data_IF_126691711308
#
_entry.id   IF_126691711308
#
_cell.length_a   1.000
_cell.length_b   1.000
_cell.length_c   1.000
_cell.angle_alpha   90.00
_cell.angle_beta   90.00
_cell.angle_gamma   90.00
#
_symmetry.space_group_name_H-M   'P 1'
#
loop_
_entity.id
_entity.type
_entity.pdbx_description
1 polymer ?
2 non-polymer ?
3 non-polymer ?
4 non-polymer ?
5 non-polymer ?
6 non-polymer ?
7 water ?
#
# COMPACT_ATOMS: atom_id res chain seq x y z
N UNK A 19 10.97 -6.25 32.52
CA UNK A 19 10.66 -5.89 31.13
C UNK A 19 11.90 -5.93 30.24
N UNK A 20 11.85 -6.75 29.18
CA UNK A 20 13.01 -6.96 28.31
C UNK A 20 13.35 -5.65 27.57
N UNK A 21 14.63 -5.48 27.25
CA UNK A 21 15.15 -4.28 26.59
C UNK A 21 15.85 -4.68 25.29
N UNK A 22 15.79 -3.80 24.28
CA UNK A 22 16.44 -4.01 22.99
C UNK A 22 17.03 -2.70 22.59
N UNK A 23 18.37 -2.64 22.38
CA UNK A 23 19.07 -1.39 22.05
C UNK A 23 18.68 -0.21 22.97
N UNK A 24 18.64 -0.48 24.28
CA UNK A 24 18.28 0.51 25.29
C UNK A 24 16.81 0.92 25.35
N UNK A 25 15.93 0.33 24.51
CA UNK A 25 14.49 0.65 24.54
C UNK A 25 13.71 -0.39 25.33
N UNK A 26 12.63 0.06 26.00
CA UNK A 26 11.64 -0.87 26.56
C UNK A 26 10.95 -1.57 25.38
N UNK A 27 11.11 -2.90 25.28
CA UNK A 27 10.40 -3.72 24.29
C UNK A 27 9.71 -4.84 25.08
N UNK A 28 8.53 -4.52 25.61
CA UNK A 28 7.92 -5.21 26.73
C UNK A 28 6.79 -6.12 26.31
N UNK A 29 7.13 -7.30 25.85
CA UNK A 29 6.17 -8.18 25.16
C UNK A 29 5.89 -9.46 25.87
N UNK A 30 6.87 -9.93 26.63
CA UNK A 30 6.84 -11.18 27.34
C UNK A 30 5.68 -11.31 28.29
N UNK A 31 5.63 -12.43 29.03
CA UNK A 31 6.50 -13.62 28.91
C UNK A 31 6.20 -14.50 27.67
N UNK A 32 5.05 -14.27 26.97
CA UNK A 32 4.70 -15.11 25.81
C UNK A 32 5.78 -15.07 24.72
N UNK A 33 6.37 -13.91 24.53
CA UNK A 33 7.29 -13.67 23.43
C UNK A 33 8.68 -13.44 24.00
N UNK A 34 9.62 -14.35 23.70
CA UNK A 34 10.97 -14.31 24.23
C UNK A 34 12.04 -14.30 23.13
N UNK A 35 13.30 -14.01 23.51
CA UNK A 35 14.44 -14.13 22.64
C UNK A 35 14.31 -13.14 21.52
N UNK A 36 14.25 -11.87 21.90
CA UNK A 36 14.00 -10.81 20.96
C UNK A 36 15.25 -10.66 20.12
N UNK A 37 15.08 -10.67 18.79
CA UNK A 37 16.12 -10.23 17.89
C UNK A 37 15.62 -9.02 17.18
N UNK A 38 16.37 -7.94 17.27
CA UNK A 38 16.08 -6.73 16.51
C UNK A 38 16.05 -7.04 14.97
N UNK A 39 14.97 -6.63 14.28
CA UNK A 39 14.86 -6.80 12.83
C UNK A 39 14.62 -5.46 12.09
N UNK A 40 14.92 -4.33 12.75
CA UNK A 40 14.86 -3.00 12.14
C UNK A 40 13.75 -2.10 12.65
N UNK A 41 13.61 -0.95 11.98
CA UNK A 41 12.62 0.11 12.23
C UNK A 41 11.63 0.23 11.07
N UNK A 42 10.42 0.70 11.35
CA UNK A 42 9.37 0.80 10.33
C UNK A 42 8.31 1.86 10.60
N UNK A 43 7.00 1.45 10.59
CA UNK A 43 5.86 2.40 10.64
C UNK A 43 6.01 3.48 11.77
N UNK A 44 5.96 3.10 13.08
CA UNK A 44 6.16 4.03 14.20
C UNK A 44 7.22 3.55 15.16
N UNK A 45 8.28 2.93 14.63
CA UNK A 45 9.45 2.62 15.45
C UNK A 45 9.93 1.19 15.41
N UNK A 46 10.19 0.60 16.59
CA UNK A 46 11.06 -0.57 16.67
C UNK A 46 10.33 -1.88 16.42
N UNK A 47 11.00 -2.79 15.68
CA UNK A 47 10.45 -4.08 15.33
C UNK A 47 11.45 -5.16 15.73
N UNK A 48 10.99 -6.24 16.31
CA UNK A 48 11.82 -7.36 16.65
C UNK A 48 11.11 -8.62 16.23
N UNK A 49 11.85 -9.63 15.81
CA UNK A 49 11.33 -10.98 15.82
C UNK A 49 11.47 -11.53 17.25
N UNK A 50 10.63 -12.49 17.57
CA UNK A 50 10.55 -13.08 18.87
C UNK A 50 9.96 -14.47 18.74
N UNK A 51 10.35 -15.35 19.66
CA UNK A 51 9.79 -16.67 19.69
C UNK A 51 8.43 -16.61 20.39
N UNK A 52 7.37 -17.03 19.70
CA UNK A 52 6.05 -17.12 20.30
C UNK A 52 6.00 -18.43 21.04
N UNK A 53 5.93 -18.40 22.38
CA UNK A 53 5.98 -19.64 23.17
C UNK A 53 4.67 -20.44 23.15
N UNK A 54 3.59 -19.93 22.50
CA UNK A 54 2.26 -20.60 22.47
C UNK A 54 2.07 -21.37 21.15
N UNK A 55 2.32 -20.71 20.01
CA UNK A 55 2.28 -21.33 18.68
C UNK A 55 3.62 -21.94 18.26
N UNK A 56 4.72 -21.62 18.97
CA UNK A 56 5.99 -22.32 18.78
C UNK A 56 6.62 -22.02 17.43
N UNK A 57 6.59 -20.73 17.07
CA UNK A 57 7.14 -20.15 15.84
C UNK A 57 7.72 -18.76 16.15
N UNK A 58 8.70 -18.31 15.34
CA UNK A 58 9.11 -16.93 15.47
C UNK A 58 8.04 -16.07 14.75
N UNK A 59 7.78 -14.88 15.33
CA UNK A 59 6.79 -13.90 14.90
C UNK A 59 7.47 -12.55 14.81
N UNK A 60 6.86 -11.58 14.15
CA UNK A 60 7.36 -10.21 14.14
C UNK A 60 6.49 -9.40 15.13
N UNK A 61 7.11 -8.47 15.85
CA UNK A 61 6.38 -7.59 16.77
C UNK A 61 6.80 -6.22 16.54
N UNK A 62 5.86 -5.31 16.31
CA UNK A 62 6.18 -3.92 16.14
C UNK A 62 5.64 -3.13 17.35
N UNK A 63 6.45 -2.19 17.87
CA UNK A 63 6.11 -1.30 18.98
C UNK A 63 5.61 0.02 18.45
N UNK A 64 4.42 0.43 18.91
CA UNK A 64 3.74 1.63 18.49
C UNK A 64 3.58 2.51 19.75
N UNK A 65 4.09 3.73 19.69
CA UNK A 65 3.95 4.74 20.74
C UNK A 65 3.27 5.98 20.13
N UNK A 66 1.92 5.95 19.92
CA UNK A 66 1.25 7.01 19.13
C UNK A 66 0.37 8.00 19.90
N UNK A 67 0.32 7.94 21.25
CA UNK A 67 -0.77 8.61 21.98
C UNK A 67 -0.55 10.12 22.21
N UNK A 68 0.65 10.64 21.96
CA UNK A 68 0.88 12.09 21.98
C UNK A 68 0.14 12.76 20.82
N UNK A 69 0.33 12.23 19.59
CA UNK A 69 -0.01 12.92 18.34
C UNK A 69 -1.29 12.36 17.69
N UNK A 70 -2.15 13.27 17.21
CA UNK A 70 -3.46 12.93 16.64
C UNK A 70 -3.29 12.13 15.35
N UNK A 71 -2.28 12.46 14.53
CA UNK A 71 -2.03 11.77 13.25
C UNK A 71 -1.51 10.37 13.51
N UNK A 72 -0.62 10.21 14.51
CA UNK A 72 -0.12 8.90 14.91
C UNK A 72 -1.27 8.01 15.37
N UNK A 73 -2.17 8.55 16.19
CA UNK A 73 -3.28 7.81 16.72
C UNK A 73 -4.24 7.43 15.62
N UNK A 74 -4.51 8.39 14.70
CA UNK A 74 -5.42 8.17 13.58
C UNK A 74 -4.90 7.03 12.73
N UNK A 75 -3.63 7.06 12.35
CA UNK A 75 -3.08 6.04 11.44
C UNK A 75 -3.03 4.66 12.13
N UNK A 76 -2.72 4.66 13.45
CA UNK A 76 -2.66 3.42 14.21
C UNK A 76 -4.04 2.82 14.29
N UNK A 77 -5.04 3.63 14.62
CA UNK A 77 -6.40 3.12 14.78
C UNK A 77 -6.91 2.59 13.45
N UNK A 78 -6.71 3.38 12.41
CA UNK A 78 -7.13 2.99 11.05
C UNK A 78 -6.53 1.62 10.64
N UNK A 79 -5.22 1.42 10.83
CA UNK A 79 -4.55 0.16 10.54
C UNK A 79 -5.15 -0.98 11.35
N UNK A 80 -5.33 -0.77 12.69
CA UNK A 80 -5.85 -1.84 13.51
C UNK A 80 -7.26 -2.25 13.08
N UNK A 81 -8.18 -1.29 12.92
CA UNK A 81 -9.58 -1.58 12.57
C UNK A 81 -9.60 -2.39 11.22
N UNK A 82 -8.83 -1.94 10.22
CA UNK A 82 -8.81 -2.61 8.93
C UNK A 82 -8.25 -4.02 9.01
N UNK A 83 -7.06 -4.17 9.58
CA UNK A 83 -6.39 -5.45 9.64
C UNK A 83 -7.15 -6.48 10.46
N UNK A 84 -7.86 -6.05 11.50
CA UNK A 84 -8.67 -6.97 12.29
C UNK A 84 -9.93 -7.41 11.55
N UNK A 85 -10.48 -6.55 10.67
CA UNK A 85 -11.66 -6.86 9.87
C UNK A 85 -11.30 -7.72 8.69
N UNK A 86 -10.13 -7.49 8.09
CA UNK A 86 -9.73 -8.31 6.94
C UNK A 86 -9.22 -9.67 7.30
N UNK A 87 -9.56 -10.65 6.44
CA UNK A 87 -8.99 -11.97 6.53
C UNK A 87 -8.70 -12.48 5.13
N UNK A 88 -7.42 -12.44 4.73
CA UNK A 88 -6.99 -12.86 3.38
C UNK A 88 -5.54 -13.32 3.35
N UNK A 89 -5.26 -14.33 2.58
CA UNK A 89 -3.92 -14.93 2.49
C UNK A 89 -2.84 -13.93 2.05
N UNK A 90 -3.23 -12.88 1.22
CA UNK A 90 -2.28 -11.92 0.69
C UNK A 90 -2.34 -10.57 1.42
N UNK A 91 -2.91 -10.55 2.68
CA UNK A 91 -2.97 -9.37 3.50
C UNK A 91 -2.43 -9.79 4.89
N UNK A 92 -1.49 -9.01 5.42
CA UNK A 92 -0.88 -9.37 6.73
C UNK A 92 -2.01 -9.35 7.79
N UNK A 93 -2.03 -10.35 8.65
CA UNK A 93 -3.03 -10.35 9.71
C UNK A 93 -2.43 -9.79 10.99
N UNK A 94 -3.26 -9.51 11.96
CA UNK A 94 -2.79 -9.29 13.33
C UNK A 94 -3.07 -10.59 14.13
N UNK A 95 -2.04 -11.19 14.64
CA UNK A 95 -2.12 -12.39 15.47
C UNK A 95 -2.41 -12.07 16.92
N UNK A 96 -1.89 -10.95 17.42
CA UNK A 96 -1.99 -10.57 18.84
C UNK A 96 -1.69 -9.07 18.98
N UNK A 97 -2.21 -8.43 20.05
CA UNK A 97 -1.89 -7.06 20.38
C UNK A 97 -1.61 -7.03 21.88
N UNK A 98 -0.47 -6.49 22.27
CA UNK A 98 -0.05 -6.41 23.65
C UNK A 98 -0.16 -4.97 24.12
N UNK A 99 -0.92 -4.76 25.23
CA UNK A 99 -0.97 -3.44 25.81
C UNK A 99 -1.35 -3.61 27.31
N UNK A 100 -1.21 -2.53 28.05
CA UNK A 100 -1.54 -2.50 29.48
C UNK A 100 -3.02 -2.76 29.69
N UNK A 101 -3.40 -3.27 30.88
CA UNK A 101 -4.82 -3.52 31.14
C UNK A 101 -5.77 -2.38 31.23
N UNK A 102 -5.28 -1.15 31.35
CA UNK A 102 -6.11 0.01 31.59
C UNK A 102 -5.62 1.11 30.70
N UNK A 103 -6.51 2.04 30.31
CA UNK A 103 -6.11 3.19 29.49
C UNK A 103 -5.07 4.02 30.18
N UNK A 104 -5.21 4.20 31.51
CA UNK A 104 -4.27 5.01 32.27
C UNK A 104 -2.85 4.47 32.16
N UNK A 105 -2.67 3.15 32.16
CA UNK A 105 -1.33 2.56 32.14
C UNK A 105 -0.85 2.29 30.69
N UNK A 106 -1.71 2.50 29.69
CA UNK A 106 -1.39 2.10 28.32
C UNK A 106 -0.52 3.21 27.76
N UNK A 107 0.74 2.92 27.43
CA UNK A 107 1.63 3.89 26.76
C UNK A 107 2.06 3.42 25.37
N UNK A 108 2.28 2.18 25.22
CA UNK A 108 2.70 1.55 23.96
C UNK A 108 1.72 0.45 23.62
N UNK A 109 1.69 0.08 22.34
CA UNK A 109 0.93 -1.04 21.84
C UNK A 109 1.90 -1.89 21.02
N UNK A 110 1.94 -3.15 21.27
CA UNK A 110 2.72 -4.08 20.42
C UNK A 110 1.81 -4.90 19.53
N UNK A 111 2.09 -4.87 18.20
CA UNK A 111 1.27 -5.63 17.25
C UNK A 111 2.12 -6.82 16.77
N UNK A 112 1.55 -8.04 16.93
CA UNK A 112 2.23 -9.29 16.63
C UNK A 112 1.66 -9.78 15.30
N UNK A 113 2.55 -10.10 14.38
CA UNK A 113 2.19 -10.55 13.06
C UNK A 113 3.07 -11.71 12.64
N UNK A 114 2.59 -12.51 11.66
CA UNK A 114 3.42 -13.57 11.07
C UNK A 114 4.78 -13.03 10.65
N UNK A 115 5.86 -13.77 10.90
CA UNK A 115 7.18 -13.27 10.59
C UNK A 115 7.39 -13.45 9.07
N UNK A 116 7.77 -12.35 8.42
CA UNK A 116 8.02 -12.34 6.98
C UNK A 116 9.44 -11.89 6.86
N UNK A 117 10.26 -12.76 6.37
CA UNK A 117 11.70 -12.58 6.39
C UNK A 117 12.19 -11.43 5.54
N UNK A 118 11.42 -11.04 4.47
CA UNK A 118 11.89 -9.93 3.67
C UNK A 118 10.67 -9.09 3.12
N UNK A 119 10.97 -8.14 2.27
CA UNK A 119 9.96 -7.38 1.54
C UNK A 119 10.43 -7.10 0.13
N UNK A 120 9.52 -6.62 -0.75
CA UNK A 120 9.88 -6.52 -2.14
C UNK A 120 10.92 -5.37 -2.33
N UNK A 121 10.97 -4.36 -1.44
CA UNK A 121 11.99 -3.29 -1.57
C UNK A 121 13.40 -3.93 -1.39
N UNK A 122 13.58 -4.70 -0.34
CA UNK A 122 14.86 -5.38 -0.06
C UNK A 122 15.20 -6.36 -1.14
N UNK A 123 14.19 -7.11 -1.62
CA UNK A 123 14.43 -8.10 -2.66
C UNK A 123 14.88 -7.42 -3.95
N UNK A 124 14.25 -6.34 -4.34
CA UNK A 124 14.63 -5.63 -5.57
C UNK A 124 16.00 -4.95 -5.46
N UNK A 125 16.43 -4.57 -4.26
CA UNK A 125 17.73 -3.93 -4.14
C UNK A 125 18.86 -4.99 -4.42
N UNK A 126 18.58 -6.29 -4.24
CA UNK A 126 19.64 -7.31 -4.20
C UNK A 126 19.44 -8.44 -5.23
N UNK A 127 18.20 -8.70 -5.71
CA UNK A 127 17.92 -9.93 -6.48
C UNK A 127 17.27 -9.63 -7.83
N UNK A 128 17.75 -10.25 -8.88
CA UNK A 128 17.05 -10.34 -10.15
C UNK A 128 15.87 -11.32 -10.04
N UNK A 129 14.69 -10.87 -10.49
CA UNK A 129 13.52 -11.71 -10.47
C UNK A 129 13.36 -12.38 -11.79
N UNK A 130 13.12 -13.68 -11.77
CA UNK A 130 12.72 -14.40 -12.96
C UNK A 130 11.36 -13.93 -13.41
N UNK A 131 11.02 -14.09 -14.72
CA UNK A 131 9.64 -13.83 -15.16
C UNK A 131 8.62 -14.60 -14.34
N UNK A 132 8.93 -15.86 -13.92
CA UNK A 132 7.98 -16.62 -13.13
C UNK A 132 7.71 -15.96 -11.75
N UNK A 133 8.75 -15.43 -11.11
CA UNK A 133 8.60 -14.74 -9.85
C UNK A 133 7.79 -13.44 -10.03
N UNK A 134 8.06 -12.71 -11.07
CA UNK A 134 7.35 -11.43 -11.34
C UNK A 134 5.85 -11.72 -11.51
N UNK A 135 5.55 -12.74 -12.30
CA UNK A 135 4.19 -13.15 -12.56
C UNK A 135 3.45 -13.54 -11.23
N UNK A 136 4.10 -14.38 -10.41
CA UNK A 136 3.56 -14.84 -9.15
C UNK A 136 3.37 -13.72 -8.16
N UNK A 137 4.37 -12.84 -8.03
CA UNK A 137 4.25 -11.69 -7.13
C UNK A 137 3.08 -10.80 -7.57
N UNK A 138 3.01 -10.51 -8.89
CA UNK A 138 1.96 -9.61 -9.42
C UNK A 138 0.58 -10.24 -9.15
N UNK A 139 0.46 -11.55 -9.42
CA UNK A 139 -0.78 -12.26 -9.11
C UNK A 139 -1.20 -12.05 -7.65
N UNK A 140 -0.28 -12.29 -6.70
CA UNK A 140 -0.64 -12.22 -5.28
C UNK A 140 -0.99 -10.79 -4.89
N UNK A 141 -0.29 -9.79 -5.44
CA UNK A 141 -0.58 -8.38 -5.16
C UNK A 141 -2.01 -8.10 -5.62
N UNK A 142 -2.38 -8.50 -6.85
CA UNK A 142 -3.72 -8.21 -7.38
C UNK A 142 -4.80 -9.02 -6.65
N UNK A 143 -4.46 -10.23 -6.21
CA UNK A 143 -5.42 -11.10 -5.49
C UNK A 143 -5.76 -10.38 -4.12
N UNK A 144 -4.74 -9.91 -3.40
CA UNK A 144 -4.94 -9.15 -2.18
C UNK A 144 -5.73 -7.86 -2.43
N UNK A 145 -5.33 -7.14 -3.49
CA UNK A 145 -5.98 -5.88 -3.83
C UNK A 145 -7.45 -6.08 -4.21
N UNK A 146 -7.79 -7.21 -4.83
CA UNK A 146 -9.22 -7.51 -5.17
C UNK A 146 -10.04 -7.53 -3.88
N UNK A 147 -9.52 -8.21 -2.86
CA UNK A 147 -10.20 -8.25 -1.56
C UNK A 147 -10.34 -6.84 -0.93
N UNK A 148 -9.26 -6.06 -0.90
CA UNK A 148 -9.27 -4.72 -0.32
C UNK A 148 -10.32 -3.86 -1.03
N UNK A 149 -10.27 -3.83 -2.37
CA UNK A 149 -11.23 -3.04 -3.15
C UNK A 149 -12.64 -3.60 -2.98
N UNK A 150 -12.81 -4.91 -2.85
CA UNK A 150 -14.17 -5.45 -2.69
C UNK A 150 -14.81 -4.94 -1.35
N UNK A 151 -13.97 -4.53 -0.39
CA UNK A 151 -14.41 -3.98 0.92
C UNK A 151 -14.59 -2.47 0.84
N UNK A 152 -14.52 -1.88 -0.37
CA UNK A 152 -14.62 -0.45 -0.65
C UNK A 152 -13.52 0.34 0.04
N UNK A 153 -12.33 -0.29 0.20
CA UNK A 153 -11.17 0.32 0.80
C UNK A 153 -10.11 0.54 -0.26
N UNK A 154 -9.40 1.64 -0.14
CA UNK A 154 -8.22 1.99 -0.92
C UNK A 154 -7.03 1.89 -0.04
N UNK A 155 -5.97 1.21 -0.47
CA UNK A 155 -4.77 1.12 0.34
C UNK A 155 -4.05 2.48 0.38
N UNK A 156 -3.81 3.05 -0.81
CA UNK A 156 -3.26 4.39 -1.06
C UNK A 156 -1.79 4.54 -0.77
N UNK A 157 -1.06 3.47 -0.37
CA UNK A 157 0.39 3.59 -0.28
C UNK A 157 1.08 2.30 -0.64
N UNK A 158 0.59 1.69 -1.75
CA UNK A 158 1.24 0.49 -2.25
C UNK A 158 2.57 0.88 -2.84
N UNK A 159 3.57 0.12 -2.46
CA UNK A 159 4.97 0.27 -2.85
C UNK A 159 5.75 -0.99 -2.41
N UNK A 160 6.93 -1.24 -3.00
CA UNK A 160 7.66 -2.46 -2.66
C UNK A 160 7.86 -2.71 -1.15
N UNK A 161 8.15 -1.66 -0.35
CA UNK A 161 8.45 -1.88 1.08
C UNK A 161 7.16 -2.30 1.88
N UNK A 162 5.95 -2.14 1.27
CA UNK A 162 4.71 -2.56 1.89
C UNK A 162 4.20 -3.89 1.35
N UNK A 163 5.07 -4.66 0.73
CA UNK A 163 4.76 -6.00 0.25
C UNK A 163 5.74 -6.91 0.92
N UNK A 164 5.27 -7.63 1.90
CA UNK A 164 6.09 -8.58 2.64
C UNK A 164 6.17 -9.92 1.94
N UNK A 165 7.36 -10.57 2.05
CA UNK A 165 7.55 -11.90 1.52
C UNK A 165 8.25 -12.79 2.52
N UNK A 166 7.84 -14.00 2.53
CA UNK A 166 8.47 -15.01 3.38
C UNK A 166 9.43 -15.88 2.54
N UNK A 167 10.04 -16.92 3.17
CA UNK A 167 11.08 -17.68 2.47
C UNK A 167 10.60 -18.50 1.33
N UNK A 168 9.30 -18.75 1.26
CA UNK A 168 8.70 -19.46 0.15
C UNK A 168 8.01 -18.50 -0.82
N UNK A 170 5.59 -16.38 -0.41
CA UNK A 170 4.21 -15.90 -0.16
C UNK A 170 4.27 -14.40 0.05
N UNK A 171 3.32 -13.65 -0.52
CA UNK A 171 3.34 -12.21 -0.51
C UNK A 171 2.12 -11.73 0.28
N UNK A 172 2.35 -10.76 1.15
CA UNK A 172 1.30 -10.11 1.96
C UNK A 172 1.45 -8.59 1.98
N UNK A 173 0.35 -7.93 1.64
CA UNK A 173 0.29 -6.50 1.64
C UNK A 173 0.20 -6.05 3.08
N UNK A 174 0.92 -4.99 3.44
CA UNK A 174 0.84 -4.43 4.77
C UNK A 174 0.74 -2.90 4.73
N UNK A 175 0.73 -2.30 5.92
CA UNK A 175 0.66 -0.87 6.14
C UNK A 175 -0.61 -0.18 5.57
N UNK A 176 -1.69 -0.29 6.29
CA UNK A 176 -2.96 0.36 5.95
C UNK A 176 -3.19 1.71 6.67
N UNK A 177 -2.09 2.34 7.09
CA UNK A 177 -2.10 3.63 7.81
C UNK A 177 -2.64 4.79 7.01
N UNK A 178 -2.52 4.74 5.66
CA UNK A 178 -3.08 5.76 4.79
C UNK A 178 -4.34 5.34 4.04
N UNK A 179 -4.90 4.17 4.38
CA UNK A 179 -6.10 3.67 3.73
C UNK A 179 -7.32 4.52 3.98
N UNK A 180 -8.24 4.51 3.03
CA UNK A 180 -9.49 5.25 3.12
C UNK A 180 -10.59 4.43 2.51
N UNK A 181 -11.83 4.67 2.93
CA UNK A 181 -12.99 4.20 2.22
C UNK A 181 -13.10 4.95 0.91
N UNK A 182 -13.38 4.23 -0.18
CA UNK A 182 -13.51 4.86 -1.50
C UNK A 182 -14.64 5.91 -1.53
N UNK A 183 -14.43 7.00 -2.26
CA UNK A 183 -15.35 8.14 -2.28
C UNK A 183 -15.20 8.84 -3.59
N UNK A 184 -15.54 8.13 -4.70
CA UNK A 184 -15.36 8.74 -6.03
C UNK A 184 -16.10 10.04 -6.29
N UNK A 185 -17.28 10.24 -5.69
CA UNK A 185 -18.02 11.49 -5.91
C UNK A 185 -17.37 12.70 -5.23
N UNK A 186 -16.38 12.47 -4.35
CA UNK A 186 -15.63 13.56 -3.72
C UNK A 186 -14.11 13.51 -4.06
N UNK A 187 -13.75 12.96 -5.22
CA UNK A 187 -12.36 12.82 -5.64
C UNK A 187 -11.75 14.12 -6.21
N UNK A 188 -12.59 15.10 -6.61
CA UNK A 188 -12.05 16.23 -7.36
C UNK A 188 -11.43 17.25 -6.47
N UNK A 189 -10.30 17.82 -6.95
CA UNK A 189 -9.62 18.90 -6.25
C UNK A 189 -8.85 19.74 -7.31
N UNK A 190 -8.24 20.83 -6.86
CA UNK A 190 -7.44 21.69 -7.68
C UNK A 190 -6.06 21.12 -7.95
N UNK A 191 -5.36 21.91 -8.71
CA UNK A 191 -4.07 21.59 -9.24
C UNK A 191 -3.02 21.78 -8.14
N UNK A 192 -2.06 20.85 -8.04
CA UNK A 192 -0.95 20.91 -7.06
C UNK A 192 -1.45 20.84 -5.61
N UNK A 193 -2.49 20.02 -5.37
CA UNK A 193 -3.02 19.81 -4.00
C UNK A 193 -2.15 18.82 -3.31
N UNK A 194 -1.73 19.15 -2.10
CA UNK A 194 -0.70 18.36 -1.40
C UNK A 194 -1.25 16.95 -1.13
N UNK A 195 -0.36 15.97 -1.08
CA UNK A 195 -0.75 14.58 -0.90
C UNK A 195 0.27 13.89 -0.01
N UNK A 196 -0.22 12.87 0.75
CA UNK A 196 0.58 12.18 1.79
C UNK A 196 1.35 10.92 1.26
N UNK A 197 0.77 10.16 0.37
CA UNK A 197 1.32 8.86 -0.05
C UNK A 197 2.64 8.96 -0.80
N UNK A 198 3.43 7.87 -0.87
CA UNK A 198 4.83 7.89 -1.34
C UNK A 198 4.95 8.35 -2.78
N UNK A 199 5.84 9.34 -3.00
CA UNK A 199 5.81 10.09 -4.25
C UNK A 199 5.98 9.23 -5.54
N UNK A 200 6.97 8.33 -5.60
CA UNK A 200 7.24 7.57 -6.84
C UNK A 200 6.04 6.65 -7.35
N UNK A 201 5.07 6.36 -6.52
CA UNK A 201 3.96 5.42 -6.81
C UNK A 201 2.67 6.23 -6.96
N UNK A 202 2.69 7.61 -7.00
CA UNK A 202 1.52 8.44 -7.14
C UNK A 202 1.06 8.55 -8.57
N UNK A 203 -0.21 8.39 -8.81
CA UNK A 203 -0.80 8.45 -10.13
C UNK A 203 -0.75 9.93 -10.59
N UNK A 204 -0.71 10.13 -11.91
CA UNK A 204 -0.53 11.50 -12.44
C UNK A 204 -1.64 12.43 -11.96
N UNK A 205 -2.90 11.90 -11.83
CA UNK A 205 -4.04 12.74 -11.47
C UNK A 205 -3.94 13.33 -10.07
N UNK A 206 -3.16 12.70 -9.16
CA UNK A 206 -2.92 13.31 -7.83
C UNK A 206 -2.34 14.75 -7.95
N UNK A 207 -1.46 14.95 -8.91
CA UNK A 207 -0.82 16.26 -9.13
C UNK A 207 -1.72 17.25 -9.87
N UNK A 208 -2.80 16.77 -10.47
CA UNK A 208 -3.64 17.52 -11.35
C UNK A 208 -5.00 17.84 -10.79
N UNK A 209 -5.79 16.81 -10.39
CA UNK A 209 -7.17 17.05 -9.98
C UNK A 209 -7.78 15.98 -9.08
N UNK A 210 -6.96 15.18 -8.41
CA UNK A 210 -7.49 14.04 -7.67
C UNK A 210 -6.99 14.01 -6.21
N UNK A 211 -7.93 13.74 -5.27
CA UNK A 211 -7.63 13.42 -3.87
C UNK A 211 -7.25 11.96 -3.58
N UNK A 212 -7.17 11.08 -4.59
CA UNK A 212 -6.85 9.68 -4.33
C UNK A 212 -7.95 8.93 -3.62
N UNK A 213 -9.18 9.23 -3.97
CA UNK A 213 -10.34 8.57 -3.37
C UNK A 213 -10.99 7.56 -4.29
N UNK A 214 -10.31 7.12 -5.39
CA UNK A 214 -10.87 6.06 -6.23
C UNK A 214 -9.88 4.92 -6.34
N UNK A 215 -10.43 3.73 -6.67
CA UNK A 215 -9.68 2.48 -6.76
C UNK A 215 -8.54 2.56 -7.79
N UNK A 216 -8.74 3.37 -8.87
CA UNK A 216 -7.71 3.56 -9.89
C UNK A 216 -6.37 4.09 -9.33
N UNK A 217 -6.39 4.69 -8.13
CA UNK A 217 -5.16 5.19 -7.50
C UNK A 217 -4.18 4.01 -7.15
N UNK A 218 -4.74 2.93 -6.69
CA UNK A 218 -3.99 1.75 -6.30
C UNK A 218 -3.47 1.00 -7.51
N UNK A 219 -4.29 0.91 -8.56
CA UNK A 219 -3.86 0.27 -9.80
C UNK A 219 -2.61 0.94 -10.38
N UNK A 220 -2.54 2.29 -10.35
CA UNK A 220 -1.33 2.98 -10.84
C UNK A 220 -0.11 2.52 -10.02
N UNK A 221 -0.22 2.49 -8.67
CA UNK A 221 0.84 2.02 -7.80
C UNK A 221 1.29 0.62 -8.21
N UNK A 222 0.32 -0.27 -8.43
CA UNK A 222 0.68 -1.64 -8.85
C UNK A 222 1.46 -1.66 -10.18
N UNK A 223 1.03 -0.85 -11.12
CA UNK A 223 1.73 -0.67 -12.38
C UNK A 223 3.18 -0.27 -12.16
N UNK A 224 3.39 0.72 -11.28
CA UNK A 224 4.74 1.16 -10.95
C UNK A 224 5.58 0.02 -10.35
N UNK A 225 4.95 -0.82 -9.51
CA UNK A 225 5.60 -1.93 -8.84
C UNK A 225 5.96 -2.98 -9.89
N UNK A 226 5.07 -3.28 -10.81
CA UNK A 226 5.35 -4.20 -11.91
C UNK A 226 6.57 -3.73 -12.73
N UNK A 227 6.58 -2.45 -13.11
CA UNK A 227 7.70 -1.89 -13.89
C UNK A 227 9.01 -2.04 -13.11
N UNK A 228 8.97 -1.81 -11.80
CA UNK A 228 10.15 -1.90 -10.93
C UNK A 228 10.63 -3.37 -10.82
N UNK A 229 9.70 -4.34 -10.80
CA UNK A 229 10.08 -5.75 -10.80
C UNK A 229 10.80 -6.14 -12.14
N UNK A 230 10.43 -5.50 -13.25
CA UNK A 230 10.97 -5.82 -14.56
C UNK A 230 12.44 -5.36 -14.67
N UNK A 231 12.82 -4.24 -14.01
CA UNK A 231 14.17 -3.70 -14.18
C UNK A 231 14.97 -3.51 -12.88
N UNK A 232 14.39 -3.76 -11.71
CA UNK A 232 14.96 -3.45 -10.39
C UNK A 232 15.17 -1.96 -10.11
N UNK A 233 14.53 -1.09 -10.86
CA UNK A 233 14.69 0.35 -10.63
C UNK A 233 13.33 0.97 -10.71
N UNK A 234 13.06 1.98 -9.88
CA UNK A 234 11.73 2.61 -9.94
C UNK A 234 11.55 3.28 -11.27
N UNK A 235 10.37 3.19 -11.82
CA UNK A 235 10.10 3.67 -13.17
C UNK A 235 10.01 5.22 -13.23
N UNK A 236 9.50 5.84 -12.18
CA UNK A 236 9.25 7.28 -12.11
C UNK A 236 9.86 7.86 -10.82
N UNK A 237 11.20 7.90 -10.71
CA UNK A 237 11.81 8.42 -9.48
C UNK A 237 11.87 9.96 -9.39
N UNK A 238 10.71 10.58 -9.22
CA UNK A 238 10.62 12.03 -9.06
C UNK A 238 11.31 12.49 -7.78
N UNK A 239 11.95 13.64 -7.85
CA UNK A 239 12.67 14.19 -6.70
C UNK A 239 11.82 15.18 -5.87
N UNK A 240 10.64 15.53 -6.35
CA UNK A 240 9.76 16.42 -5.61
C UNK A 240 8.42 16.47 -6.33
N UNK A 241 7.45 17.19 -5.77
CA UNK A 241 6.06 17.02 -6.10
C UNK A 241 5.79 17.09 -7.61
N UNK A 242 6.14 18.22 -8.31
CA UNK A 242 5.78 18.35 -9.72
C UNK A 242 6.74 17.50 -10.57
N UNK A 243 8.01 17.27 -10.12
CA UNK A 243 8.97 16.42 -10.89
C UNK A 243 8.38 15.02 -11.12
N UNK A 244 7.54 14.54 -10.21
CA UNK A 244 6.90 13.22 -10.37
C UNK A 244 6.08 13.18 -11.67
N UNK A 245 5.27 14.23 -11.91
CA UNK A 245 4.56 14.34 -13.20
C UNK A 245 5.53 14.47 -14.42
N UNK A 246 6.66 15.21 -14.34
CA UNK A 246 7.68 15.25 -15.40
C UNK A 246 8.11 13.79 -15.81
N UNK A 247 8.40 12.95 -14.79
CA UNK A 247 8.83 11.58 -15.03
C UNK A 247 7.75 10.79 -15.78
N UNK A 248 6.52 10.86 -15.32
CA UNK A 248 5.41 10.07 -15.89
C UNK A 248 5.21 10.48 -17.35
N UNK A 249 5.12 11.80 -17.59
CA UNK A 249 4.96 12.30 -18.96
C UNK A 249 6.18 12.01 -19.87
N UNK A 250 7.40 11.97 -19.30
CA UNK A 250 8.57 11.56 -20.06
C UNK A 250 8.44 10.17 -20.67
N UNK A 251 7.69 9.26 -20.02
CA UNK A 251 7.50 7.92 -20.59
C UNK A 251 6.16 7.75 -21.33
N UNK A 252 5.05 8.15 -20.71
CA UNK A 252 3.76 7.99 -21.39
C UNK A 252 3.60 8.95 -22.59
N UNK A 253 4.34 10.02 -22.58
CA UNK A 253 4.20 11.06 -23.57
C UNK A 253 3.04 11.98 -23.24
N UNK A 254 2.84 13.00 -24.09
CA UNK A 254 1.80 13.97 -23.88
C UNK A 254 0.43 13.33 -23.89
N UNK A 255 -0.46 13.72 -22.96
CA UNK A 255 -1.84 13.23 -23.05
C UNK A 255 -2.57 13.67 -24.31
N UNK A 256 -3.45 12.81 -24.76
CA UNK A 256 -4.32 13.05 -25.88
C UNK A 256 -5.27 14.17 -25.62
N UNK A 257 -5.80 14.76 -26.69
CA UNK A 257 -6.87 15.75 -26.55
C UNK A 257 -8.06 15.24 -25.69
N UNK A 258 -8.53 14.01 -25.95
CA UNK A 258 -9.62 13.43 -25.20
C UNK A 258 -9.28 13.36 -23.68
N UNK A 259 -8.08 12.91 -23.33
CA UNK A 259 -7.67 12.77 -21.94
C UNK A 259 -7.51 14.13 -21.25
N UNK A 260 -7.00 15.12 -21.98
CA UNK A 260 -7.01 16.50 -21.47
C UNK A 260 -8.38 17.07 -21.25
N UNK A 261 -9.28 16.82 -22.17
CA UNK A 261 -10.67 17.29 -22.05
C UNK A 261 -11.37 16.75 -20.84
N UNK A 262 -10.95 15.56 -20.32
CA UNK A 262 -11.46 15.06 -19.06
C UNK A 262 -11.00 15.87 -17.87
N UNK A 263 -9.94 16.68 -17.98
CA UNK A 263 -9.46 17.52 -16.90
C UNK A 263 -10.12 18.89 -17.03
N UNK A 264 -11.17 19.11 -16.29
CA UNK A 264 -11.92 20.40 -16.46
C UNK A 264 -11.20 21.56 -15.77
N UNK A 265 -10.47 21.28 -14.68
CA UNK A 265 -9.74 22.35 -13.98
C UNK A 265 -8.76 23.09 -14.87
N UNK A 266 -8.92 24.39 -15.01
CA UNK A 266 -8.11 25.17 -15.95
C UNK A 266 -6.65 25.26 -15.61
N UNK A 267 -6.30 25.38 -14.32
CA UNK A 267 -4.90 25.49 -13.94
C UNK A 267 -4.21 24.13 -14.32
N UNK A 268 -4.86 23.01 -14.04
CA UNK A 268 -4.29 21.71 -14.37
C UNK A 268 -4.15 21.54 -15.90
N UNK A 269 -5.30 21.83 -16.65
CA UNK A 269 -5.37 21.71 -18.11
C UNK A 269 -4.25 22.51 -18.75
N UNK A 270 -4.19 23.81 -18.40
CA UNK A 270 -3.28 24.77 -18.98
C UNK A 270 -1.83 24.45 -18.68
N UNK A 271 -1.56 23.90 -17.49
CA UNK A 271 -0.20 23.39 -17.23
C UNK A 271 0.19 22.35 -18.27
N UNK A 272 -0.67 21.36 -18.49
CA UNK A 272 -0.35 20.32 -19.43
C UNK A 272 -0.22 20.87 -20.87
N UNK A 273 -1.10 21.80 -21.23
CA UNK A 273 -1.00 22.45 -22.55
C UNK A 273 0.24 23.26 -22.76
N UNK A 274 0.88 23.74 -21.67
CA UNK A 274 2.07 24.55 -21.73
C UNK A 274 3.34 23.73 -22.01
N UNK A 275 3.28 22.40 -21.89
CA UNK A 275 4.49 21.56 -22.00
C UNK A 275 4.77 21.32 -23.48
N UNK A 276 6.02 21.27 -23.86
CA UNK A 276 6.36 20.76 -25.22
C UNK A 276 5.82 19.35 -25.45
N UNK A 277 5.56 19.01 -26.70
CA UNK A 277 5.07 17.69 -27.06
C UNK A 277 6.14 16.63 -26.69
N UNK A 278 5.72 15.50 -26.10
CA UNK A 278 6.64 14.41 -25.73
C UNK A 278 6.02 13.15 -26.31
N UNK A 279 6.83 12.35 -27.00
CA UNK A 279 6.33 11.10 -27.56
C UNK A 279 6.45 9.99 -26.50
N UNK A 280 5.62 9.00 -26.67
CA UNK A 280 5.57 7.84 -25.79
C UNK A 280 6.87 7.04 -25.97
N UNK A 281 7.44 6.52 -24.88
CA UNK A 281 8.60 5.64 -24.91
C UNK A 281 7.97 4.25 -24.97
N UNK A 282 8.23 3.46 -26.03
CA UNK A 282 7.67 2.10 -26.09
C UNK A 282 8.15 1.25 -24.95
N UNK A 283 7.21 0.52 -24.32
CA UNK A 283 7.56 -0.32 -23.19
C UNK A 283 8.62 -1.34 -23.53
N UNK A 284 8.59 -1.84 -24.76
CA UNK A 284 9.57 -2.90 -25.14
C UNK A 284 11.01 -2.33 -25.29
N UNK A 285 11.17 -1.00 -25.40
CA UNK A 285 12.47 -0.36 -25.40
C UNK A 285 12.96 -0.08 -23.97
N UNK A 286 12.03 0.25 -23.05
CA UNK A 286 12.37 0.37 -21.64
C UNK A 286 12.67 -0.95 -21.00
N UNK A 287 11.99 -2.06 -21.47
CA UNK A 287 12.04 -3.38 -20.83
C UNK A 287 12.27 -4.44 -21.94
N UNK A 288 13.48 -4.41 -22.54
CA UNK A 288 13.75 -5.28 -23.69
C UNK A 288 13.70 -6.77 -23.40
N UNK A 289 13.89 -7.16 -22.14
CA UNK A 289 13.86 -8.56 -21.68
C UNK A 289 12.47 -8.98 -21.12
N UNK A 290 11.47 -8.09 -21.13
CA UNK A 290 10.21 -8.41 -20.47
C UNK A 290 9.35 -9.28 -21.36
N UNK A 291 8.53 -10.10 -20.73
CA UNK A 291 7.48 -10.87 -21.39
C UNK A 291 6.48 -9.88 -22.05
N UNK A 292 6.11 -10.12 -23.33
CA UNK A 292 5.23 -9.20 -24.02
C UNK A 292 3.84 -9.06 -23.35
N UNK A 293 3.32 -10.14 -22.78
CA UNK A 293 2.03 -10.08 -22.07
C UNK A 293 2.16 -9.23 -20.83
N UNK A 294 3.32 -9.30 -20.12
CA UNK A 294 3.56 -8.41 -18.94
C UNK A 294 3.50 -6.95 -19.37
N UNK A 295 4.11 -6.60 -20.56
CA UNK A 295 4.11 -5.23 -21.00
C UNK A 295 2.72 -4.75 -21.44
N UNK A 296 1.88 -5.64 -21.98
CA UNK A 296 0.50 -5.27 -22.37
C UNK A 296 -0.28 -4.93 -21.08
N UNK A 297 -0.08 -5.74 -20.03
CA UNK A 297 -0.78 -5.50 -18.76
C UNK A 297 -0.24 -4.20 -18.11
N UNK A 298 1.08 -4.02 -18.14
CA UNK A 298 1.70 -2.80 -17.61
C UNK A 298 1.11 -1.51 -18.22
N UNK A 299 0.98 -1.53 -19.58
CA UNK A 299 0.41 -0.43 -20.34
C UNK A 299 -0.99 -0.08 -19.84
N UNK A 300 -1.79 -1.11 -19.55
CA UNK A 300 -3.17 -0.93 -19.09
C UNK A 300 -3.29 -0.41 -17.64
N UNK A 301 -2.31 -0.73 -16.82
CA UNK A 301 -2.25 -0.25 -15.44
C UNK A 301 -1.71 1.19 -15.41
N UNK A 302 -0.76 1.51 -16.30
CA UNK A 302 -0.15 2.81 -16.38
C UNK A 302 -0.79 3.65 -17.46
N UNK A 303 -2.08 3.69 -17.45
CA UNK A 303 -2.84 4.52 -18.35
C UNK A 303 -2.99 5.91 -17.68
N UNK A 304 -2.80 6.98 -18.44
CA UNK A 304 -2.85 8.33 -17.90
C UNK A 304 -4.25 8.65 -17.34
N UNK A 305 -5.29 8.34 -18.12
CA UNK A 305 -6.66 8.68 -17.79
C UNK A 305 -7.17 7.65 -16.78
N UNK A 306 -7.43 8.02 -15.51
CA UNK A 306 -7.86 7.00 -14.53
C UNK A 306 -9.14 6.26 -14.92
N UNK A 307 -10.02 6.90 -15.68
CA UNK A 307 -11.27 6.25 -16.15
C UNK A 307 -11.01 5.11 -17.16
N UNK A 308 -9.90 5.17 -17.90
CA UNK A 308 -9.53 4.19 -18.87
C UNK A 308 -8.60 3.10 -18.28
N UNK A 309 -8.12 3.33 -17.07
CA UNK A 309 -7.21 2.44 -16.38
C UNK A 309 -7.86 1.12 -16.06
N UNK A 310 -7.13 0.03 -16.22
CA UNK A 310 -7.70 -1.30 -15.94
C UNK A 310 -8.05 -1.42 -14.44
N UNK A 311 -9.13 -2.15 -14.12
CA UNK A 311 -9.55 -2.41 -12.77
C UNK A 311 -8.94 -3.71 -12.26
N UNK A 312 -8.96 -3.93 -10.95
CA UNK A 312 -8.23 -5.10 -10.39
C UNK A 312 -8.73 -6.42 -10.92
N UNK A 313 -10.08 -6.60 -11.04
CA UNK A 313 -10.59 -7.88 -11.55
C UNK A 313 -10.20 -8.13 -13.03
N UNK A 314 -10.17 -7.05 -13.84
CA UNK A 314 -9.73 -7.18 -15.23
C UNK A 314 -8.27 -7.54 -15.32
N UNK A 315 -7.46 -6.95 -14.46
CA UNK A 315 -6.03 -7.25 -14.41
C UNK A 315 -5.81 -8.72 -14.08
N UNK A 316 -6.52 -9.27 -13.08
CA UNK A 316 -6.40 -10.68 -12.76
C UNK A 316 -6.74 -11.61 -13.95
N UNK A 317 -7.71 -11.18 -14.80
CA UNK A 317 -8.16 -11.94 -15.96
C UNK A 317 -7.27 -11.73 -17.21
N UNK A 318 -6.16 -10.94 -17.07
CA UNK A 318 -5.33 -10.62 -18.22
C UNK A 318 -4.51 -11.86 -18.59
N UNK A 319 -4.27 -12.13 -19.89
CA UNK A 319 -3.44 -13.31 -20.29
C UNK A 319 -2.12 -13.50 -19.58
N UNK A 320 -1.45 -12.41 -19.13
CA UNK A 320 -0.20 -12.55 -18.38
C UNK A 320 -0.34 -13.49 -17.18
N UNK A 321 -1.53 -13.45 -16.51
CA UNK A 321 -1.77 -14.14 -15.27
C UNK A 321 -2.58 -15.45 -15.42
N UNK A 322 -2.70 -15.95 -16.64
CA UNK A 322 -3.53 -17.12 -17.01
C UNK A 322 -3.20 -18.36 -16.22
N UNK A 323 -1.93 -18.56 -15.90
CA UNK A 323 -1.52 -19.74 -15.15
C UNK A 323 -2.08 -19.74 -13.73
N UNK A 324 -2.48 -18.55 -13.20
CA UNK A 324 -2.89 -18.42 -11.82
C UNK A 324 -4.39 -18.03 -11.71
N UNK A 325 -4.94 -17.38 -12.72
CA UNK A 325 -6.30 -16.79 -12.62
C UNK A 325 -7.32 -17.83 -12.29
N UNK A 326 -8.05 -17.60 -11.23
CA UNK A 326 -9.12 -18.51 -10.81
C UNK A 326 -10.06 -17.71 -9.88
N UNK A 327 -11.12 -17.09 -10.42
CA UNK A 327 -11.88 -16.11 -9.62
C UNK A 327 -12.57 -16.71 -8.41
N UNK A 328 -12.86 -18.03 -8.46
CA UNK A 328 -13.41 -18.73 -7.34
C UNK A 328 -12.44 -18.88 -6.18
N UNK A 329 -11.13 -18.73 -6.45
CA UNK A 329 -10.08 -18.76 -5.44
C UNK A 329 -9.46 -17.38 -5.25
N UNK A 330 -10.26 -16.32 -5.53
CA UNK A 330 -9.83 -14.97 -5.38
C UNK A 330 -11.01 -14.32 -4.59
N UNK A 331 -11.02 -14.59 -3.28
CA UNK A 331 -12.14 -14.15 -2.45
C UNK A 331 -12.30 -12.64 -2.29
N UNK A 332 -13.57 -12.28 -2.02
CA UNK A 332 -13.92 -10.92 -1.68
C UNK A 332 -14.37 -10.82 -0.21
N UNK A 333 -14.44 -9.58 0.29
CA UNK A 333 -14.82 -9.28 1.66
C UNK A 333 -16.33 -9.56 1.83
N UNK A 334 -16.72 -10.07 2.98
CA UNK A 334 -18.11 -10.39 3.30
C UNK A 334 -19.00 -9.13 3.36
N UNK A 335 -18.42 -7.97 3.70
CA UNK A 335 -19.16 -6.72 3.65
C UNK A 335 -18.27 -5.48 3.37
N UNK A 336 -18.84 -4.39 2.82
CA UNK A 336 -18.07 -3.14 2.71
C UNK A 336 -17.63 -2.61 4.07
N UNK A 337 -16.52 -1.93 4.09
CA UNK A 337 -15.95 -1.29 5.26
C UNK A 337 -16.51 0.10 5.37
N UNK A 338 -16.69 0.56 6.63
CA UNK A 338 -17.08 1.94 6.94
C UNK A 338 -16.48 2.32 8.31
N UNK A 339 -15.80 3.48 8.39
CA UNK A 339 -15.35 4.01 9.67
C UNK A 339 -16.58 4.54 10.44
N UNK A 340 -16.68 4.23 11.77
CA UNK A 340 -17.84 4.59 12.58
C UNK A 340 -18.04 6.12 12.61
N UNK A 341 -16.96 6.87 12.93
CA UNK A 341 -16.94 8.34 12.85
C UNK A 341 -15.80 8.77 11.90
N UNK A 342 -15.86 10.03 11.43
CA UNK A 342 -14.77 10.64 10.68
C UNK A 342 -13.56 10.78 11.61
N UNK A 343 -12.60 9.86 11.50
CA UNK A 343 -11.43 9.84 12.40
C UNK A 343 -10.59 11.12 12.34
N UNK A 344 -10.74 11.93 11.28
CA UNK A 344 -9.86 13.06 11.01
C UNK A 344 -10.15 14.29 11.87
N UNK A 345 -11.26 14.30 12.66
CA UNK A 345 -11.49 15.37 13.63
C UNK A 345 -11.97 14.80 14.97
N UNK A 346 -11.27 13.76 15.48
CA UNK A 346 -11.48 13.21 16.82
C UNK A 346 -10.31 13.66 17.72
N UNK A 347 -10.55 14.11 18.97
CA UNK A 347 -9.40 14.40 19.85
C UNK A 347 -8.62 13.12 20.20
N UNK A 348 -7.31 13.27 20.39
CA UNK A 348 -6.38 12.19 20.73
C UNK A 348 -6.75 11.38 22.00
N UNK A 349 -7.55 11.95 22.91
CA UNK A 349 -8.04 11.21 24.08
C UNK A 349 -9.14 10.25 23.67
N UNK A 350 -10.03 10.69 22.75
CA UNK A 350 -11.02 9.77 22.21
C UNK A 350 -10.27 8.72 21.35
N UNK A 351 -9.14 9.06 20.68
CA UNK A 351 -8.48 8.10 19.79
C UNK A 351 -7.74 7.04 20.63
N UNK A 352 -7.00 7.47 21.72
CA UNK A 352 -6.44 6.50 22.67
C UNK A 352 -7.48 5.52 23.21
N UNK A 353 -8.65 6.07 23.57
CA UNK A 353 -9.80 5.32 24.08
C UNK A 353 -10.31 4.33 23.01
N UNK A 354 -10.45 4.79 21.76
CA UNK A 354 -10.85 3.89 20.67
C UNK A 354 -9.81 2.75 20.35
N UNK A 355 -8.56 3.05 20.44
CA UNK A 355 -7.48 2.07 20.27
C UNK A 355 -7.58 1.02 21.41
N UNK A 356 -7.75 1.49 22.64
CA UNK A 356 -7.97 0.60 23.79
C UNK A 356 -9.14 -0.38 23.54
N UNK A 357 -10.27 0.15 23.11
CA UNK A 357 -11.44 -0.66 22.79
C UNK A 357 -11.21 -1.62 21.65
N UNK A 358 -10.58 -1.15 20.57
CA UNK A 358 -10.34 -1.99 19.40
C UNK A 358 -9.40 -3.14 19.72
N UNK A 359 -8.50 -2.99 20.71
CA UNK A 359 -7.50 -4.01 21.07
C UNK A 359 -7.92 -4.96 22.24
N UNK A 360 -9.11 -4.74 22.75
CA UNK A 360 -9.65 -5.44 23.94
C UNK A 360 -9.78 -6.94 23.76
N UNK A 361 -10.02 -7.41 22.50
CA UNK A 361 -10.26 -8.83 22.24
C UNK A 361 -9.02 -9.72 22.53
N UNK A 362 -7.81 -9.13 22.62
CA UNK A 362 -6.58 -9.87 22.83
C UNK A 362 -6.21 -9.97 24.34
N UNK A 363 -7.00 -9.36 25.20
CA UNK A 363 -6.74 -9.42 26.62
C UNK A 363 -7.27 -10.74 27.20
N UNK A 364 -6.59 -11.20 28.27
CA UNK A 364 -7.24 -12.15 29.21
C UNK A 364 -8.55 -11.58 29.83
#
# INVERSE_FOLDING_TARGET
MAHHHHHHMAAAAAAGAGPEMVRGQVFDVGPRYTNLSYIGEGAYGMVCSAYDNVNKVRVAIKKISPFEHQTYCQRTLREIKILLRFRHENIIGINDIIRAPTIEQMKDVYIVQDLMETDLYKLLKTQHLSNDHICYFLYQILRGLKYIHSANVLHRDLKPSNLLLNTTXDLKICDFGLARVADPDHDHTGFLTEYVATRWYRAPEIMLNSKGYTKSIDIWSVGCILAEMLSNRPIFPGKHYLDQLNHILGILGSPSQEDLNCIINLKARNYLLSLPHKNKVPWNRLFPNADSKALDLLDKMLTFNPHKRIEVEQALAHPYLEQYYDPSDEPIAEAPFKFDMELDDLPKEKLKELIFEETARFQPGYRS
#
